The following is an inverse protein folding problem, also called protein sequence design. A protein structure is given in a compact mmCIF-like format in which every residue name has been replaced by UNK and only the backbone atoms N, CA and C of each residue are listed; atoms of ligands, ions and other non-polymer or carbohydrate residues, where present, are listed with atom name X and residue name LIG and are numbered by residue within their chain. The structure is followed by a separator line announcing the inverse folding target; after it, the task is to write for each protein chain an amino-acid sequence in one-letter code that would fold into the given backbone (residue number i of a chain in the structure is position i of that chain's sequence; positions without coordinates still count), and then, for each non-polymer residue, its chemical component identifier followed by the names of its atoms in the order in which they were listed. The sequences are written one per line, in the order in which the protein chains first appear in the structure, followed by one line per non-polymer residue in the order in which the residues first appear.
data_IF_330774741200
#
_entry.id   IF_330774741200
#
_cell.length_a   1.000
_cell.length_b   1.000
_cell.length_c   1.000
_cell.angle_alpha   90.00
_cell.angle_beta   90.00
_cell.angle_gamma   90.00
#
_symmetry.space_group_name_H-M   'P 1'
#
loop_
_entity.id
_entity.type
_entity.pdbx_description
1 polymer ?
#
# COMPACT_ATOMS: atom_id res chain seq x y z
N UNK A 1 43.40 17.54 -6.09
CA UNK A 1 43.23 18.05 -6.61
C UNK A 1 43.43 18.05 -7.73
N UNK A 2 42.09 18.14 -9.43
CA UNK A 2 41.43 19.62 -9.24
C UNK A 2 39.77 19.37 -10.03
N UNK A 3 39.27 20.04 -9.22
CA UNK A 3 37.48 19.94 -9.35
C UNK A 3 37.43 21.32 -10.88
N UNK A 4 37.27 20.22 -12.11
CA UNK A 4 36.60 20.85 -13.12
C UNK A 4 35.26 20.69 -13.97
N UNK A 5 34.56 21.97 -13.54
CA UNK A 5 32.93 22.42 -14.01
C UNK A 5 32.13 20.95 -14.60
N UNK A 6 31.05 21.12 -13.86
CA UNK A 6 29.76 21.26 -13.76
C UNK A 6 29.52 21.95 -14.91
N UNK A 7 29.23 21.38 -16.38
CA UNK A 7 28.09 22.22 -17.15
C UNK A 7 26.96 21.33 -17.01
N UNK A 8 25.83 22.13 -16.99
CA UNK A 8 24.59 21.57 -16.57
C UNK A 8 24.00 21.86 -18.18
N UNK A 9 22.93 21.06 -19.06
CA UNK A 9 22.44 20.99 -20.00
C UNK A 9 20.57 21.10 -19.27
N UNK A 10 19.70 21.70 -20.19
CA UNK A 10 18.86 21.86 -19.36
C UNK A 10 17.57 20.88 -19.68
N UNK A 11 17.69 19.62 -20.18
CA UNK A 11 16.68 19.13 -20.51
C UNK A 11 16.68 17.36 -20.29
N UNK A 12 17.87 17.10 -19.49
CA UNK A 12 18.52 15.77 -18.21
C UNK A 12 18.93 15.62 -17.66
N UNK A 13 17.99 15.30 -16.09
CA UNK A 13 18.55 15.24 -14.80
C UNK A 13 19.88 15.09 -15.25
N UNK A 14 20.57 15.88 -13.80
CA UNK A 14 21.67 15.56 -13.28
C UNK A 14 22.85 14.25 -13.76
N UNK A 15 23.31 14.32 -14.85
CA UNK A 15 24.43 13.10 -14.78
C UNK A 15 26.04 13.96 -14.64
N UNK A 16 26.87 13.46 -14.00
CA UNK A 16 28.22 13.55 -14.02
C UNK A 16 28.74 12.64 -14.86
N UNK A 17 29.06 13.22 -15.79
CA UNK A 17 29.44 11.59 -17.09
C UNK A 17 31.46 11.98 -17.12
N UNK A 18 31.84 11.25 -16.23
CA UNK A 18 33.15 10.93 -16.12
C UNK A 18 34.08 10.04 -17.22
N UNK A 19 34.21 10.62 -18.16
CA UNK A 19 34.73 10.01 -19.21
C UNK A 19 36.37 9.36 -18.91
N UNK A 20 36.22 8.09 -18.75
CA UNK A 20 37.63 7.20 -18.73
C UNK A 20 37.53 6.59 -19.95
N UNK A 21 39.17 6.76 -20.55
CA UNK A 21 39.33 5.66 -21.95
C UNK A 21 39.05 4.44 -21.50
N UNK A 22 38.24 3.98 -22.88
CA UNK A 22 38.30 2.29 -22.58
C UNK A 22 37.72 1.44 -22.39
N UNK A 23 36.51 1.68 -21.90
CA UNK A 23 35.30 0.83 -21.30
C UNK A 23 34.35 1.50 -21.39
N UNK A 24 33.24 1.47 -21.83
CA UNK A 24 31.86 2.34 -21.87
C UNK A 24 30.77 1.13 -20.72
N UNK A 25 31.12 1.37 -19.84
CA UNK A 25 30.18 0.68 -18.67
C UNK A 25 29.23 1.73 -18.69
N UNK A 26 27.94 2.55 -18.43
CA UNK A 26 27.22 2.56 -17.94
C UNK A 26 27.43 2.37 -16.67
N UNK A 27 27.76 3.34 -15.63
CA UNK A 27 27.85 3.01 -14.29
C UNK A 27 26.31 3.81 -13.50
N UNK A 28 25.24 2.87 -13.52
CA UNK A 28 23.83 3.30 -12.96
C UNK A 28 24.70 3.76 -11.41
N UNK A 29 24.29 4.66 -10.58
CA UNK A 29 24.43 4.75 -9.55
C UNK A 29 24.15 3.92 -8.78
N UNK A 30 24.53 3.57 -7.63
CA UNK A 30 24.61 2.97 -6.22
C UNK A 30 23.13 3.16 -5.66
N UNK A 31 22.52 4.72 -6.15
CA UNK A 31 21.25 5.21 -5.60
C UNK A 31 20.34 4.94 -6.60
N UNK A 32 20.44 4.60 -7.40
CA UNK A 32 19.21 4.23 -8.16
C UNK A 32 19.19 2.48 -8.11
N UNK A 33 19.88 1.75 -8.12
CA UNK A 33 20.13 0.55 -8.03
C UNK A 33 19.45 -0.23 -6.90
N UNK A 34 19.00 0.54 -5.67
CA UNK A 34 18.00 0.03 -4.78
C UNK A 34 17.00 0.80 -4.04
N UNK A 35 16.16 1.27 -5.14
CA UNK A 35 15.30 1.97 -4.95
C UNK A 35 14.01 0.77 -4.35
N UNK A 36 14.32 0.24 -3.01
CA UNK A 36 13.04 -0.78 -3.08
C UNK A 36 11.70 -0.16 -3.15
N UNK A 37 10.75 -0.94 -3.47
CA UNK A 37 9.35 -0.51 -3.92
C UNK A 37 8.47 0.26 -2.35
N UNK A 38 8.52 1.53 -2.51
CA UNK A 38 7.18 1.70 -1.07
C UNK A 38 5.85 1.60 -1.17
N UNK A 39 5.76 1.10 -0.45
CA UNK A 39 4.33 1.01 0.25
C UNK A 39 3.71 2.44 -0.30
N UNK A 40 3.88 3.61 0.59
CA UNK A 40 3.83 4.76 0.28
C UNK A 40 2.93 5.46 -1.39
N UNK A 41 3.76 4.30 -2.13
CA UNK A 41 3.16 4.90 -3.41
C UNK A 41 2.32 4.35 -4.41
N UNK A 42 1.43 3.20 -3.28
CA UNK A 42 0.22 2.65 -3.65
C UNK A 42 -1.16 3.82 -3.32
N UNK A 43 -0.93 4.11 -2.00
CA UNK A 43 -1.80 5.18 -1.31
C UNK A 43 -2.36 6.14 -1.91
N UNK A 44 -2.91 6.66 -1.95
CA UNK A 44 -3.56 7.93 -2.43
C UNK A 44 -4.18 8.92 -0.73
N UNK A 45 -4.59 9.96 -1.44
CA UNK A 45 -5.21 10.55 -0.20
C UNK A 45 -6.85 10.21 -0.02
N UNK A 46 -7.06 9.98 -1.35
CA UNK A 46 -8.32 9.71 -1.57
C UNK A 46 -9.08 8.36 -1.50
N UNK A 47 -8.08 7.25 -1.13
CA UNK A 47 -8.05 5.98 -0.90
C UNK A 47 -7.86 5.50 0.24
N UNK A 48 -8.29 6.41 1.30
CA UNK A 48 -7.44 6.66 2.54
C UNK A 48 -9.04 7.08 3.44
N UNK A 49 -9.94 6.53 4.35
CA UNK A 49 -10.79 6.52 5.09
C UNK A 49 -10.42 6.35 6.33
N UNK A 50 -10.41 7.53 7.34
CA UNK A 50 -9.95 7.30 8.57
C UNK A 50 -10.98 7.30 9.66
N UNK A 51 -12.22 7.17 9.40
CA UNK A 51 -13.45 7.26 10.35
C UNK A 51 -14.59 6.15 9.32
N UNK A 52 -14.24 4.87 9.30
CA UNK A 52 -15.11 4.19 8.88
C UNK A 52 -16.54 3.77 9.81
N UNK A 53 -18.13 3.98 9.53
CA UNK A 53 -18.84 3.81 10.03
C UNK A 53 -19.28 2.23 9.96
N UNK A 54 -18.64 1.62 9.35
CA UNK A 54 -19.07 -0.11 9.67
C UNK A 54 -19.04 -0.52 11.00
N UNK A 55 -20.02 -1.42 11.35
CA UNK A 55 -19.73 -2.45 13.00
C UNK A 55 -19.95 -3.92 12.27
N UNK A 56 -19.87 -4.26 10.85
CA UNK A 56 -19.52 -5.75 9.90
C UNK A 56 -18.45 -5.83 9.34
N UNK A 57 -18.06 -7.43 9.39
CA UNK A 57 -17.29 -7.63 8.23
C UNK A 57 -17.51 -7.03 6.86
N UNK A 58 -18.85 -6.85 6.67
CA UNK A 58 -19.55 -6.90 5.19
C UNK A 58 -19.30 -5.55 5.24
N UNK A 59 -20.03 -4.64 6.06
CA UNK A 59 -20.03 -3.47 5.64
C UNK A 59 -18.46 -2.66 5.63
N UNK A 60 -17.80 -2.83 6.48
CA UNK A 60 -16.23 -2.58 6.28
C UNK A 60 -15.85 -2.62 4.99
N UNK A 61 -15.97 -4.30 4.09
CA UNK A 61 -15.46 -4.44 3.35
C UNK A 61 -16.15 -3.75 1.81
N UNK A 62 -17.65 -3.02 1.85
CA UNK A 62 -18.04 -2.16 1.33
C UNK A 62 -17.26 -1.05 1.17
N UNK A 63 -17.63 -0.08 2.25
CA UNK A 63 -16.71 1.52 2.46
C UNK A 63 -15.67 1.42 1.92
N UNK A 64 -14.39 -0.06 2.07
CA UNK A 64 -13.07 0.38 1.50
C UNK A 64 -13.27 0.22 -0.19
N UNK A 65 -14.06 -0.66 -0.48
CA UNK A 65 -14.85 -0.76 -2.28
C UNK A 65 -15.07 0.54 -2.28
N UNK A 66 -15.80 1.60 -1.74
CA UNK A 66 -16.12 2.57 -2.21
C UNK A 66 -14.93 3.70 -2.56
N UNK A 67 -14.15 3.56 -1.70
CA UNK A 67 -12.90 4.13 -1.61
C UNK A 67 -12.24 4.09 -3.36
N UNK A 68 -12.42 3.19 -3.87
CA UNK A 68 -11.62 2.51 -5.13
C UNK A 68 -12.61 3.45 -6.37
N UNK A 69 -13.60 4.13 -6.26
CA UNK A 69 -14.29 4.54 -7.11
C UNK A 69 -14.29 4.14 -8.33
N UNK A 70 -14.79 2.54 -8.25
CA UNK A 70 -15.37 2.24 -9.11
C UNK A 70 -16.88 2.38 -9.32
N UNK A 71 -17.56 1.93 -10.79
CA UNK A 71 -19.15 1.69 -10.71
C UNK A 71 -19.89 0.90 -9.98
N UNK A 72 -20.96 1.20 -9.71
CA UNK A 72 -21.61 -0.18 -9.27
C UNK A 72 -21.45 -1.63 -9.49
N UNK A 73 -21.68 -2.25 -10.70
CA UNK A 73 -21.48 -3.20 -11.02
C UNK A 73 -19.98 -3.81 -10.83
N UNK A 74 -19.04 -2.90 -10.51
CA UNK A 74 -17.72 -3.54 -10.34
C UNK A 74 -17.57 -3.74 -8.98
N UNK A 75 -18.12 -2.69 -8.02
CA UNK A 75 -18.25 -2.86 -6.85
C UNK A 75 -19.04 -4.12 -6.26
N UNK A 76 -20.03 -4.11 -6.76
CA UNK A 76 -20.94 -5.26 -6.31
C UNK A 76 -20.19 -6.87 -6.97
N UNK A 77 -19.79 -7.17 -7.79
CA UNK A 77 -18.92 -8.06 -8.22
C UNK A 77 -17.32 -8.27 -7.51
N UNK A 78 -16.67 -6.77 -6.67
CA UNK A 78 -15.62 -7.12 -6.16
C UNK A 78 -15.88 -7.61 -4.56
N UNK A 79 -17.03 -7.08 -4.14
CA UNK A 79 -17.79 -7.43 -2.43
C UNK A 79 -17.84 -8.98 -2.87
N UNK A 80 -18.85 -9.58 -4.05
CA UNK A 80 -18.34 -10.88 -3.31
C UNK A 80 -17.19 -11.77 -3.45
N UNK A 81 -16.52 -11.46 -4.14
CA UNK A 81 -15.30 -12.27 -4.42
C UNK A 81 -14.42 -11.70 -3.23
N UNK A 82 -14.15 -10.72 -2.88
CA UNK A 82 -13.48 -10.56 -1.13
C UNK A 82 -14.40 -11.12 -0.16
N UNK A 83 -15.73 -10.81 -0.24
CA UNK A 83 -16.61 -11.47 0.86
C UNK A 83 -16.25 -13.40 1.10
N UNK A 84 -16.36 -13.86 -0.29
CA UNK A 84 -15.68 -15.21 -0.33
C UNK A 84 -14.12 -15.44 -0.31
N UNK A 85 -13.36 -14.75 -0.62
CA UNK A 85 -12.27 -15.06 0.02
C UNK A 85 -11.99 -15.25 1.82
N UNK A 86 -12.85 -13.86 2.53
CA UNK A 86 -12.58 -13.60 3.59
C UNK A 86 -13.68 -14.95 4.59
N UNK A 87 -14.33 -15.55 3.86
CA UNK A 87 -15.28 -16.81 4.53
C UNK A 87 -13.80 -17.77 4.40
N UNK A 88 -12.81 -18.35 3.54
CA UNK A 88 -12.41 -19.07 3.50
C UNK A 88 -11.45 -19.51 4.18
N UNK A 89 -11.06 -18.11 5.75
CA UNK A 89 -10.37 -17.59 6.51
C UNK A 89 -10.17 -16.25 6.74
N UNK A 90 -10.19 -15.50 8.02
CA UNK A 90 -9.82 -14.37 7.98
C UNK A 90 -9.17 -13.87 8.02
N UNK A 91 -8.62 -12.22 7.49
CA UNK A 91 -7.31 -11.72 6.97
C UNK A 91 -7.55 -11.08 8.00
N UNK A 92 -7.67 -10.91 9.05
CA UNK A 92 -7.13 -9.89 10.36
C UNK A 92 -6.27 -10.73 10.70
N UNK A 93 -4.76 -10.13 10.60
CA UNK A 93 -3.13 -10.66 10.79
C UNK A 93 -3.07 -10.23 12.90
N UNK A 94 -3.94 -9.66 12.78
CA UNK A 94 -3.72 -9.27 14.27
C UNK A 94 -2.99 -8.01 14.84
N UNK A 95 -2.99 -7.54 16.10
CA UNK A 95 -2.88 -6.37 16.54
C UNK A 95 -3.30 -5.32 15.71
N UNK A 96 -4.75 -5.76 15.51
CA UNK A 96 -5.75 -4.51 15.15
C UNK A 96 -5.60 -4.17 13.81
N UNK A 97 -5.12 -5.32 12.92
CA UNK A 97 -4.83 -5.12 11.34
C UNK A 97 -5.70 -6.12 10.77
N UNK A 98 -6.23 -5.65 9.63
CA UNK A 98 -6.68 -7.12 8.60
C UNK A 98 -6.07 -6.51 7.34
N UNK A 99 -6.17 -7.38 6.45
CA UNK A 99 -5.40 -7.28 4.80
C UNK A 99 -6.72 -7.95 4.10
N UNK A 100 -7.95 -7.45 3.85
CA UNK A 100 -8.44 -7.75 2.94
C UNK A 100 -8.06 -8.03 1.40
N UNK A 101 -7.94 -9.14 0.96
CA UNK A 101 -7.51 -8.71 -0.66
C UNK A 101 -7.97 -9.75 -1.57
N UNK A 102 -7.80 -9.70 -2.79
CA UNK A 102 -7.99 -10.47 -3.85
C UNK A 102 -7.63 -9.89 -5.58
N UNK A 103 -7.39 -11.21 -6.05
CA UNK A 103 -7.58 -10.86 -7.43
C UNK A 103 -8.24 -10.84 -8.43
N UNK A 104 -9.18 -9.64 -9.41
CA UNK A 104 -10.06 -9.49 -10.16
C UNK A 104 -9.82 -8.54 -10.74
N UNK A 105 -10.84 -9.38 -11.74
CA UNK A 105 -11.04 -8.44 -13.43
C UNK A 105 -11.62 -7.48 -13.50
N UNK A 106 -11.80 -6.83 -12.25
CA UNK A 106 -12.33 -5.30 -12.13
C UNK A 106 -11.51 -4.26 -11.74
N UNK A 107 -10.20 -4.77 -11.78
CA UNK A 107 -9.19 -3.71 -11.74
C UNK A 107 -8.03 -4.04 -13.19
N UNK A 108 -7.56 -3.15 -13.97
CA UNK A 108 -6.43 -3.19 -14.61
C UNK A 108 -5.02 -2.79 -14.34
N UNK A 109 -5.20 -2.65 -12.95
CA UNK A 109 -3.34 -2.12 -12.02
C UNK A 109 -4.22 -2.34 -10.66
N UNK A 110 -2.87 -2.74 -9.71
CA UNK A 110 -3.14 -2.70 -8.37
C UNK A 110 -4.04 -1.67 -7.74
N UNK A 111 -4.89 -2.16 -6.91
CA UNK A 111 -5.75 -0.71 -5.96
C UNK A 111 -5.45 -1.02 -4.36
N UNK A 112 -5.25 -0.15 -3.51
CA UNK A 112 -5.31 -0.35 -2.34
C UNK A 112 -6.00 1.31 -2.04
N UNK A 113 -6.78 0.42 -0.87
CA UNK A 113 -7.13 1.28 0.33
C UNK A 113 -6.83 0.87 1.65
N UNK A 114 -7.07 2.12 2.67
CA UNK A 114 -6.76 1.87 3.98
C UNK A 114 -8.03 2.25 4.50
N UNK A 115 -8.83 1.94 5.49
CA UNK A 115 -9.52 2.55 6.59
C UNK A 115 -9.28 2.13 7.90
N UNK A 116 -9.63 3.03 8.75
CA UNK A 116 -9.77 3.20 10.23
C UNK A 116 -11.08 3.20 11.03
N UNK A 117 -10.86 2.39 11.69
CA UNK A 117 -12.74 2.50 12.77
C UNK A 117 -11.69 2.18 14.24
N UNK A 118 -12.28 2.94 15.16
CA UNK A 118 -11.25 3.77 16.47
C UNK A 118 -12.13 2.36 17.02
N UNK A 119 -13.27 1.97 17.26
CA UNK A 119 -14.04 1.02 17.88
C UNK A 119 -13.20 0.20 17.96
N UNK A 120 -13.19 -0.26 16.74
CA UNK A 120 -12.87 -1.72 16.45
C UNK A 120 -14.06 -2.22 15.71
N UNK A 121 -13.73 -3.64 14.69
CA UNK A 121 -14.66 -4.25 14.60
C UNK A 121 -14.28 -5.90 14.88
N UNK A 122 -15.21 -6.76 15.16
CA UNK A 122 -14.94 -8.14 15.12
C UNK A 122 -14.10 -8.68 13.77
N UNK A 123 -13.48 -8.98 13.28
CA UNK A 123 -12.55 -9.80 12.43
C UNK A 123 -12.55 -10.98 12.38
N UNK A 124 -12.80 -11.42 13.65
CA UNK A 124 -12.46 -12.81 13.89
C UNK A 124 -11.03 -12.89 13.56
N UNK A 125 -10.30 -12.20 14.10
CA UNK A 125 -8.54 -11.54 13.67
C UNK A 125 -7.57 -13.43 13.90
N UNK A 126 -6.23 -13.46 13.91
CA UNK A 126 -6.10 -14.71 14.15
C UNK A 126 -5.29 -14.42 15.69
N UNK A 127 -5.69 -13.35 16.57
CA UNK A 127 -5.49 -13.12 18.42
C UNK A 127 -6.29 -12.85 19.05
N UNK A 128 -7.52 -13.01 18.08
CA UNK A 128 -9.07 -12.77 18.72
C UNK A 128 -9.35 -11.79 18.89
N UNK A 129 -8.79 -10.89 18.50
CA UNK A 129 -8.87 -9.22 19.13
C UNK A 129 -9.89 -8.73 17.98
N UNK A 130 -10.49 -7.16 18.26
CA UNK A 130 -11.25 -6.93 17.04
C UNK A 130 -10.40 -6.08 16.58
N UNK A 131 -10.25 -5.89 15.08
CA UNK A 131 -9.43 -5.12 13.68
C UNK A 131 -9.71 -3.50 13.87
N UNK A 132 -9.16 -2.57 14.33
CA UNK A 132 -9.15 -1.03 13.95
C UNK A 132 -8.74 -0.56 12.65
N UNK A 133 -7.69 -1.54 11.85
CA UNK A 133 -6.84 -1.29 10.53
C UNK A 133 -7.41 -2.35 9.66
N UNK A 134 -7.93 -1.50 8.04
CA UNK A 134 -8.12 -2.33 7.31
C UNK A 134 -7.08 -1.72 5.84
N UNK A 135 -6.32 -2.90 5.22
CA UNK A 135 -5.69 -2.38 4.26
C UNK A 135 -6.28 -3.21 3.00
N UNK A 136 -7.22 -2.72 2.44
CA UNK A 136 -7.87 -3.42 1.09
C UNK A 136 -6.70 -3.35 0.20
N UNK A 137 -6.16 -4.69 -0.83
CA UNK A 137 -5.29 -4.69 -1.93
C UNK A 137 -6.38 -5.59 -2.93
N UNK A 138 -6.07 -5.24 -4.22
CA UNK A 138 -6.61 -5.45 -5.13
C UNK A 138 -6.25 -5.73 -6.23
N UNK A 139 -5.92 -6.60 -7.24
CA UNK A 139 -5.03 -6.74 -8.38
C UNK A 139 -5.38 -7.30 -9.54
N UNK A 140 -5.37 -7.02 -10.59
CA UNK A 140 -5.84 -8.07 -11.76
C UNK A 140 -5.37 -9.50 -11.43
N UNK A 141 -5.94 -10.44 -12.13
CA UNK A 141 -5.34 -11.84 -12.48
C UNK A 141 -4.15 -12.00 -12.75
N UNK A 142 -3.40 -10.85 -14.40
CA UNK A 142 -2.61 -10.76 -14.93
C UNK A 142 -1.81 -9.61 -14.33
N UNK A 143 -0.44 -9.53 -13.93
CA UNK A 143 0.58 -8.34 -13.22
C UNK A 143 1.66 -8.68 -13.72
N UNK A 144 2.05 -7.85 -14.54
CA UNK A 144 3.31 -7.63 -15.28
C UNK A 144 3.92 -7.13 -14.63
N UNK A 145 4.01 -6.32 -13.16
CA UNK A 145 4.90 -6.02 -12.65
C UNK A 145 4.94 -6.81 -11.27
N UNK A 146 4.20 -8.19 -10.78
CA UNK A 146 4.22 -9.21 -9.03
C UNK A 146 4.26 -8.13 -8.40
N UNK A 147 3.36 -6.89 -8.14
CA UNK A 147 3.72 -6.01 -7.22
C UNK A 147 2.64 -6.59 -5.89
N UNK A 148 1.38 -7.29 -6.17
CA UNK A 148 0.51 -7.71 -5.26
C UNK A 148 0.78 -8.48 -4.39
N UNK A 149 1.95 -9.39 -4.05
CA UNK A 149 2.71 -10.30 -3.33
C UNK A 149 3.84 -9.47 -2.29
N UNK A 150 4.46 -8.12 -3.01
CA UNK A 150 5.32 -7.45 -2.44
C UNK A 150 4.29 -6.28 -1.04
N UNK A 151 3.21 -5.84 -2.01
CA UNK A 151 2.81 -5.17 -1.63
C UNK A 151 2.16 -5.82 -0.08
N UNK A 152 1.39 -6.84 -0.07
CA UNK A 152 0.80 -7.68 0.78
C UNK A 152 2.10 -8.11 2.03
N UNK A 153 3.31 -8.50 1.41
CA UNK A 153 4.36 -9.05 2.54
C UNK A 153 4.85 -7.56 3.15
N UNK A 154 4.83 -6.31 2.47
CA UNK A 154 5.39 -5.24 3.15
C UNK A 154 3.73 -4.03 4.24
N UNK A 155 2.68 -4.70 3.71
CA UNK A 155 1.50 -4.80 4.94
C UNK A 155 2.06 -5.33 6.24
N UNK A 156 2.23 -6.72 6.16
CA UNK A 156 2.08 -7.29 6.94
C UNK A 156 3.77 -7.26 8.12
N UNK A 157 4.65 -6.87 7.25
CA UNK A 157 5.75 -6.18 7.76
C UNK A 157 5.73 -4.81 8.67
N UNK A 158 5.28 -3.91 8.30
CA UNK A 158 4.64 -2.74 8.70
C UNK A 158 3.45 -3.24 9.97
N UNK A 159 2.74 -4.35 9.91
CA UNK A 159 1.89 -4.69 11.23
C UNK A 159 2.49 -5.19 12.66
N UNK A 160 4.67 -5.63 11.78
CA UNK A 160 5.08 -5.93 12.99
C UNK A 160 5.91 -4.94 13.96
N UNK A 161 5.92 -3.90 13.54
CA UNK A 161 6.44 -3.14 14.73
C UNK A 161 5.39 -2.92 15.69
N UNK A 162 6.04 -1.92 16.62
CA UNK A 162 5.49 -2.22 17.79
C UNK A 162 4.87 -0.86 17.77
N UNK A 163 5.12 0.15 17.26
CA UNK A 163 4.71 1.28 17.92
C UNK A 163 3.69 1.96 16.50
N UNK A 164 3.40 1.11 15.35
CA UNK A 164 2.29 1.75 14.32
C UNK A 164 0.67 1.51 14.61
N UNK A 165 0.45 0.27 15.60
CA UNK A 165 -0.65 0.82 16.18
C UNK A 165 -1.18 2.03 16.26
N UNK A 166 -0.54 2.16 17.96
CA UNK A 166 -0.82 3.72 18.57
C UNK A 166 -0.62 4.84 17.44
N UNK A 167 0.43 4.52 16.57
CA UNK A 167 0.43 5.53 15.62
C UNK A 167 -0.73 5.74 14.60
N UNK A 168 -1.07 4.56 14.12
CA UNK A 168 -2.36 4.57 13.22
C UNK A 168 -3.78 5.01 14.06
N UNK A 169 -3.70 5.23 15.79
CA UNK A 169 -4.58 5.72 16.33
C UNK A 169 -4.87 6.87 16.23
N UNK A 170 -3.92 7.72 16.05
CA UNK A 170 -3.28 9.21 16.30
C UNK A 170 -3.74 9.99 15.17
N UNK A 171 -3.44 9.31 14.05
CA UNK A 171 -3.45 10.17 12.65
C UNK A 171 -5.02 10.55 12.65
N UNK A 172 -4.70 11.97 12.16
CA UNK A 172 -6.13 12.72 12.00
C UNK A 172 -6.31 13.39 10.54
N UNK A 173 -5.29 13.09 9.98
CA UNK A 173 -5.19 13.67 8.30
C UNK A 173 -4.63 12.43 7.37
N UNK A 174 -5.39 11.49 6.35
CA UNK A 174 -4.78 11.06 5.64
C UNK A 174 -3.49 11.31 4.97
N UNK A 175 -2.73 12.77 5.40
CA UNK A 175 -1.09 12.83 4.59
C UNK A 175 -0.32 12.28 6.03
N UNK A 176 -0.62 12.47 7.44
CA UNK A 176 -0.39 12.12 8.44
C UNK A 176 0.03 10.65 8.30
N UNK A 177 -0.91 9.59 7.70
CA UNK A 177 -0.85 8.25 7.21
C UNK A 177 0.18 8.13 6.33
N UNK A 178 0.13 8.91 5.03
CA UNK A 178 1.45 8.47 3.77
C UNK A 178 2.46 8.91 4.47
N UNK A 179 3.21 9.92 5.49
CA UNK A 179 3.99 10.27 6.05
C UNK A 179 4.20 9.02 7.06
N UNK A 180 3.71 8.31 7.64
CA UNK A 180 3.44 7.61 8.52
C UNK A 180 4.78 6.29 7.32
N UNK A 181 3.83 6.22 6.84
CA UNK A 181 4.77 5.37 5.33
C UNK A 181 5.80 5.63 5.10
N UNK A 182 6.32 6.58 4.61
CA UNK A 182 7.55 6.99 3.87
C UNK A 182 8.44 6.74 5.70
N UNK A 183 7.98 7.38 6.32
CA UNK A 183 8.99 7.73 7.53
C UNK A 183 9.05 6.09 8.12
N UNK A 184 8.65 5.04 7.96
CA UNK A 184 8.89 3.48 7.74
C UNK A 184 9.64 3.02 6.83
N UNK A 185 9.68 3.37 5.95
CA UNK A 185 10.54 2.54 4.46
C UNK A 185 10.01 1.60 4.58
N UNK A 186 8.49 1.13 4.45
CA UNK A 186 7.46 -0.49 4.08
C UNK A 186 6.62 0.79 2.90
#
# INVERSE_FOLDING_TARGET
MQCQHLTRLPTLGNFAVCVLPGRARAFISSYEARRSMELREFFSEDAIQLNLQGTTKDEILKELIALLKLDEKSDGMLFKMLKRRENLGSTGIGRGIAIPHCRSLVVNRLRVAFGRKVSGVDFKAIDEKPVNFFFLIVAPPLEVSNQYLPVLGKIAQFSKESDVPQRLLTIKEPKEFLALLEEKGV
#
